data_IF_033116733860
#
_entry.id   IF_033116733860
#
_cell.length_a   1.000
_cell.length_b   1.000
_cell.length_c   1.000
_cell.angle_alpha   90.00
_cell.angle_beta   90.00
_cell.angle_gamma   90.00
#
_symmetry.space_group_name_H-M   'P 1'
#
loop_
_entity.id
_entity.type
_entity.pdbx_description
1 polymer ?
#
# COMPACT_ATOMS: atom_id res chain seq x y z
N UNK A 1 6.95 1.49 13.05
CA UNK A 1 7.69 1.06 13.91
C UNK A 1 7.91 -0.40 14.37
N UNK A 2 9.28 -1.15 14.59
CA UNK A 2 8.80 -2.92 14.89
C UNK A 2 8.07 -3.83 13.89
N UNK A 3 8.06 -3.44 12.95
CA UNK A 3 7.35 -4.19 11.72
C UNK A 3 8.68 -4.80 10.85
N UNK A 4 9.03 -5.08 10.10
CA UNK A 4 10.32 -6.16 8.75
C UNK A 4 9.95 -4.99 7.89
N UNK A 5 11.04 -4.11 8.07
CA UNK A 5 10.96 -3.16 6.85
C UNK A 5 10.69 -3.85 5.13
N UNK A 6 10.11 -3.34 4.64
CA UNK A 6 10.46 -3.26 2.61
C UNK A 6 10.35 -2.26 2.12
N UNK A 7 9.64 -1.12 2.61
CA UNK A 7 9.10 0.33 1.85
C UNK A 7 9.80 1.27 2.92
N UNK A 8 10.36 2.40 3.06
CA UNK A 8 10.11 3.48 3.62
C UNK A 8 8.94 4.60 3.65
N UNK A 9 8.73 4.34 1.92
CA UNK A 9 8.16 5.16 1.50
C UNK A 9 6.24 4.52 1.11
N UNK A 10 6.91 3.33 0.84
CA UNK A 10 5.50 2.84 0.43
C UNK A 10 4.39 1.86 1.45
N UNK A 11 5.43 1.04 2.50
CA UNK A 11 5.01 0.10 3.82
C UNK A 11 3.84 1.32 4.38
N UNK A 12 2.85 0.31 5.12
CA UNK A 12 2.07 1.21 5.72
C UNK A 12 1.25 -0.30 6.50
N UNK A 13 1.18 0.44 7.72
CA UNK A 13 0.39 -1.04 9.12
C UNK A 13 -1.19 0.04 8.50
N UNK A 14 -2.09 -1.03 8.57
CA UNK A 14 -3.35 -0.48 8.27
C UNK A 14 -4.58 -1.63 9.41
N UNK A 15 -5.63 -1.16 9.81
CA UNK A 15 -6.14 -2.17 10.95
C UNK A 15 -7.16 -3.33 9.80
N UNK A 16 -6.98 -4.44 10.22
CA UNK A 16 -8.01 -5.46 9.78
C UNK A 16 -9.00 -5.46 10.97
N UNK A 17 -10.18 -5.57 10.40
CA UNK A 17 -11.43 -5.77 11.46
C UNK A 17 -12.83 -6.50 10.76
N UNK A 18 -13.80 -6.86 11.42
CA UNK A 18 -15.05 -6.87 10.69
C UNK A 18 -16.17 -6.22 10.87
N UNK A 19 -15.88 -4.86 11.30
CA UNK A 19 -17.04 -4.01 11.00
C UNK A 19 -15.53 -2.47 10.60
N UNK A 20 -15.78 -1.60 9.71
CA UNK A 20 -15.87 -0.08 9.99
C UNK A 20 -14.87 0.46 10.82
N UNK A 21 -16.47 0.59 11.81
CA UNK A 21 -16.21 1.03 12.91
C UNK A 21 -15.18 0.53 14.25
N UNK A 22 -14.47 -0.96 13.72
CA UNK A 22 -14.07 -1.37 14.73
C UNK A 22 -12.23 -1.14 14.55
N UNK A 23 -12.55 -1.11 12.62
CA UNK A 23 -11.43 -0.97 12.26
C UNK A 23 -11.14 0.87 12.69
N UNK A 24 -12.10 1.61 12.76
CA UNK A 24 -11.64 2.74 12.97
C UNK A 24 -11.32 3.21 14.39
N UNK A 25 -11.78 2.40 15.19
CA UNK A 25 -11.10 2.22 16.74
C UNK A 25 -9.72 1.86 16.99
N UNK A 26 -9.65 0.80 16.44
CA UNK A 26 -7.74 0.20 15.95
C UNK A 26 -6.76 1.28 15.41
N UNK A 27 -7.64 2.10 14.36
CA UNK A 27 -6.66 3.16 13.67
C UNK A 27 -6.54 4.33 14.89
N UNK A 28 -7.58 4.39 15.56
CA UNK A 28 -7.40 5.54 16.61
C UNK A 28 -6.46 5.20 17.95
N UNK A 29 -6.23 3.58 18.25
CA UNK A 29 -5.61 3.38 19.04
C UNK A 29 -3.99 3.39 18.93
N UNK A 30 -3.43 3.14 17.32
CA UNK A 30 -2.40 2.80 16.59
C UNK A 30 -2.14 4.17 15.92
N UNK A 31 -2.79 5.26 15.62
CA UNK A 31 -2.45 6.44 14.96
C UNK A 31 -1.84 7.73 16.33
N UNK A 32 -0.82 7.51 16.14
CA UNK A 32 -0.25 8.16 16.89
C UNK A 32 1.57 8.90 16.73
N UNK A 33 1.93 9.90 17.45
CA UNK A 33 3.34 10.43 16.69
C UNK A 33 4.27 9.45 17.15
N UNK A 34 5.48 8.88 16.82
CA UNK A 34 6.58 7.81 17.23
C UNK A 34 8.11 8.94 16.60
N UNK A 35 8.11 9.00 17.78
CA UNK A 35 10.07 9.52 17.33
C UNK A 35 10.92 8.86 16.90
N UNK A 36 10.62 7.30 16.99
CA UNK A 36 11.54 6.48 15.97
C UNK A 36 10.79 6.85 14.96
N UNK A 37 9.89 6.89 14.35
CA UNK A 37 9.49 7.22 12.85
C UNK A 37 8.97 8.60 12.56
N UNK A 38 9.91 9.13 11.74
CA UNK A 38 10.01 10.41 11.94
C UNK A 38 8.74 10.84 11.28
N UNK A 39 8.05 10.28 10.03
CA UNK A 39 6.84 10.40 9.34
C UNK A 39 5.92 10.78 9.86
N UNK A 40 5.58 9.91 11.30
CA UNK A 40 4.49 9.61 12.04
C UNK A 40 4.65 11.01 12.72
N UNK A 41 5.91 11.81 12.93
CA UNK A 41 5.51 13.73 13.48
C UNK A 41 5.48 14.44 12.43
N UNK A 42 4.98 14.47 11.11
CA UNK A 42 4.87 15.33 10.56
C UNK A 42 3.63 15.37 9.99
N UNK A 43 2.31 14.84 10.17
CA UNK A 43 1.45 14.60 9.92
C UNK A 43 0.80 15.66 10.62
N UNK A 44 0.02 16.70 10.47
CA UNK A 44 -1.11 17.58 10.88
C UNK A 44 -2.52 17.40 10.90
N UNK A 45 -3.15 18.09 12.18
CA UNK A 45 -4.68 17.49 12.33
C UNK A 45 -4.58 16.31 12.29
N UNK A 46 -4.19 15.07 13.01
CA UNK A 46 -5.12 13.76 12.99
C UNK A 46 -5.94 14.00 14.17
N UNK A 47 -6.83 12.93 13.42
CA UNK A 47 -8.75 13.39 14.41
C UNK A 47 -7.69 12.73 15.79
N UNK A 48 -8.33 12.86 16.49
CA UNK A 48 -8.66 12.13 18.04
C UNK A 48 -9.29 11.04 18.45
N UNK A 49 -10.35 10.87 17.35
CA UNK A 49 -11.27 9.92 17.03
C UNK A 49 -11.32 9.51 15.78
N UNK A 50 -11.34 8.37 14.88
CA UNK A 50 -11.02 8.27 13.37
C UNK A 50 -12.92 7.87 13.41
N UNK A 51 -13.45 7.02 14.37
CA UNK A 51 -15.06 6.57 14.39
C UNK A 51 -15.82 8.09 14.22
N UNK A 52 -15.47 8.91 14.80
CA UNK A 52 -16.44 10.00 15.19
C UNK A 52 -16.87 10.61 14.09
N UNK A 53 -18.84 10.92 14.14
CA UNK A 53 -19.29 10.82 12.82
C UNK A 53 -19.74 9.67 12.25
N UNK A 54 -19.20 8.38 12.36
CA UNK A 54 -19.48 6.92 11.09
C UNK A 54 -21.10 6.94 11.39
N UNK A 55 -21.63 7.00 12.48
CA UNK A 55 -23.35 6.98 12.53
C UNK A 55 -24.04 7.57 12.24
N UNK A 56 -23.37 8.78 11.65
CA UNK A 56 -24.18 9.80 11.11
C UNK A 56 -23.74 9.90 9.28
N UNK A 57 -22.83 9.47 8.84
CA UNK A 57 -22.43 9.28 7.25
C UNK A 57 -23.73 9.13 6.67
N UNK A 58 -23.69 9.32 5.28
CA UNK A 58 -24.63 9.04 4.55
C UNK A 58 -23.75 9.07 3.10
N UNK A 59 -24.08 8.27 2.33
CA UNK A 59 -24.00 8.02 0.88
C UNK A 59 -25.05 8.67 0.14
N UNK A 60 -26.28 9.24 0.45
CA UNK A 60 -27.10 10.20 -0.42
C UNK A 60 -26.39 11.40 -1.01
N UNK A 61 -26.63 11.18 -2.21
CA UNK A 61 -26.04 12.23 -3.64
C UNK A 61 -24.69 12.00 -3.57
N UNK A 62 -23.55 11.07 -2.75
CA UNK A 62 -22.22 11.44 -2.88
C UNK A 62 -21.85 10.43 -4.88
N UNK A 63 -20.91 11.39 -5.15
CA UNK A 63 -20.39 10.62 -6.53
C UNK A 63 -19.37 9.79 -6.44
N UNK A 64 -19.70 8.51 -7.11
CA UNK A 64 -18.49 7.36 -6.49
C UNK A 64 -18.15 6.67 -7.95
N UNK A 65 -16.80 6.99 -8.40
CA UNK A 65 -16.25 6.48 -9.35
C UNK A 65 -15.59 4.75 -9.37
N UNK A 66 -16.51 4.19 -10.29
CA UNK A 66 -16.55 2.84 -10.20
C UNK A 66 -15.62 2.05 -11.30
N UNK A 67 -13.83 1.34 -10.77
CA UNK A 67 -13.59 1.02 -11.97
C UNK A 67 -13.48 -0.50 -12.05
N UNK A 68 -14.64 -0.68 -12.97
CA UNK A 68 -15.09 -1.92 -13.54
C UNK A 68 -14.30 -2.87 -13.80
N UNK A 69 -13.66 -2.47 -14.37
CA UNK A 69 -12.09 -3.16 -15.32
C UNK A 69 -11.12 -3.97 -14.38
N UNK A 70 -11.02 -3.30 -12.86
CA UNK A 70 -10.28 -3.49 -12.05
C UNK A 70 -10.83 -4.84 -11.46
N UNK A 71 -12.17 -5.55 -11.60
CA UNK A 71 -12.65 -6.69 -10.92
C UNK A 71 -11.46 -8.02 -11.30
N UNK A 72 -11.19 -8.54 -12.69
CA UNK A 72 -10.69 -9.25 -13.41
C UNK A 72 -11.89 -10.22 -13.49
N UNK A 73 -11.10 -11.33 -13.83
CA UNK A 73 -12.16 -12.19 -14.53
C UNK A 73 -12.82 -13.51 -13.52
N UNK A 74 -12.48 -13.45 -11.96
CA UNK A 74 -13.49 -14.50 -11.47
C UNK A 74 -14.83 -14.24 -11.24
N UNK A 75 -15.91 -14.42 -11.31
CA UNK A 75 -17.26 -14.55 -11.41
C UNK A 75 -17.91 -14.03 -9.68
N UNK A 76 -17.43 -15.19 -9.12
CA UNK A 76 -17.20 -14.95 -7.34
C UNK A 76 -16.82 -13.22 -7.14
N UNK A 77 -15.83 -13.29 -7.85
CA UNK A 77 -15.26 -11.52 -7.28
C UNK A 77 -16.28 -10.15 -8.01
N UNK A 78 -17.09 -10.68 -9.18
CA UNK A 78 -17.95 -10.09 -9.92
C UNK A 78 -19.30 -9.40 -9.35
N UNK A 79 -19.95 -10.58 -8.74
CA UNK A 79 -20.90 -10.96 -8.22
C UNK A 79 -21.01 -10.20 -6.61
N UNK A 80 -19.72 -10.28 -6.07
CA UNK A 80 -19.23 -9.88 -4.89
C UNK A 80 -19.53 -8.33 -4.92
N UNK A 81 -18.43 -7.68 -5.72
CA UNK A 81 -18.58 -6.26 -6.23
C UNK A 81 -19.98 -5.93 -6.71
N UNK A 82 -20.71 -6.53 -7.75
CA UNK A 82 -22.02 -5.61 -8.07
C UNK A 82 -22.76 -6.02 -6.68
N UNK A 83 -22.69 -6.84 -6.50
CA UNK A 83 -23.55 -6.84 -4.71
C UNK A 83 -23.61 -5.31 -3.61
N UNK A 84 -21.97 -5.39 -3.21
CA UNK A 84 -21.91 -4.18 -2.58
C UNK A 84 -22.07 -2.61 -3.73
N UNK A 85 -21.81 -2.32 -5.15
CA UNK A 85 -22.01 -1.36 -5.49
C UNK A 85 -23.82 -1.01 -5.54
N UNK A 86 -24.36 -2.64 -5.65
CA UNK A 86 -26.21 -2.22 -5.01
C UNK A 86 -26.45 -1.63 -4.01
N UNK A 87 -25.71 -2.35 -2.92
CA UNK A 87 -25.66 -1.70 -1.77
C UNK A 87 -25.88 -0.40 -1.52
N UNK A 88 -24.77 0.44 -2.42
CA UNK A 88 -23.94 1.58 -2.39
C UNK A 88 -25.11 2.62 -2.57
N UNK A 89 -25.82 2.24 -4.17
CA UNK A 89 -26.88 2.80 -4.83
C UNK A 89 -28.35 2.63 -3.85
N UNK A 90 -28.61 1.77 -3.03
CA UNK A 90 -29.56 1.97 -1.94
C UNK A 90 -29.33 2.86 -0.75
N UNK A 91 -28.27 3.03 -0.51
CA UNK A 91 -27.88 3.97 0.67
C UNK A 91 -27.64 5.60 -0.40
N UNK A 92 -28.05 5.77 -1.60
CA UNK A 92 -28.13 7.35 -2.07
C UNK A 92 -27.05 7.62 -2.69
N UNK A 93 -25.84 6.77 -3.03
CA UNK A 93 -24.89 7.04 -4.01
C UNK A 93 -25.38 6.99 -5.56
N UNK A 94 -24.25 7.94 -6.10
CA UNK A 94 -24.54 8.00 -7.19
C UNK A 94 -23.50 7.34 -7.69
N UNK A 95 -23.25 6.55 -9.25
CA UNK A 95 -22.25 5.57 -9.16
C UNK A 95 -21.87 6.18 -10.90
N UNK A 96 -20.80 6.31 -11.07
CA UNK A 96 -20.19 6.55 -12.07
C UNK A 96 -19.03 5.20 -12.61
N UNK A 97 -19.33 4.82 -13.68
CA UNK A 97 -18.77 4.02 -14.07
C UNK A 97 -16.88 4.49 -15.05
N UNK A 98 -16.11 4.57 -14.72
CA UNK A 98 -14.74 4.73 -14.79
C UNK A 98 -14.24 3.97 -15.99
N UNK A 99 -13.74 4.13 -16.89
CA UNK A 99 -12.63 3.29 -17.73
C UNK A 99 -11.00 3.72 -17.47
N UNK A 100 -10.24 2.88 -16.71
CA UNK A 100 -8.95 3.12 -16.31
C UNK A 100 -8.03 1.89 -16.82
N UNK A 101 -7.04 2.09 -17.28
CA UNK A 101 -5.69 1.55 -17.66
C UNK A 101 -4.93 1.43 -16.75
N UNK A 102 -4.09 0.56 -16.30
CA UNK A 102 -3.17 0.50 -15.64
C UNK A 102 -1.33 1.15 -16.16
N UNK A 103 -1.26 2.40 -15.42
CA UNK A 103 0.00 2.68 -16.74
C UNK A 103 1.40 1.61 -16.08
N UNK A 104 1.84 1.29 -17.12
CA UNK A 104 2.63 0.25 -16.74
C UNK A 104 4.72 1.06 -16.36
N UNK A 105 4.40 2.04 -16.54
CA UNK A 105 5.87 2.55 -16.04
C UNK A 105 5.36 3.16 -14.78
N UNK A 106 4.40 3.53 -14.07
CA UNK A 106 4.56 3.67 -12.95
C UNK A 106 4.33 2.48 -11.73
N UNK A 107 3.92 1.31 -12.27
CA UNK A 107 4.07 0.36 -12.17
C UNK A 107 5.60 -0.33 -11.85
N UNK A 108 6.79 -0.02 -12.87
CA UNK A 108 8.03 -0.42 -12.99
C UNK A 108 8.78 0.73 -12.02
N UNK A 109 8.41 1.95 -12.24
CA UNK A 109 9.43 2.90 -11.50
C UNK A 109 8.95 2.50 -9.94
N UNK A 110 7.59 2.58 -9.55
CA UNK A 110 7.06 1.96 -7.78
C UNK A 110 7.90 0.68 -7.70
N UNK A 111 8.04 -0.28 -8.20
CA UNK A 111 9.14 -1.60 -7.86
C UNK A 111 10.20 -1.16 -8.19
N UNK A 112 11.05 -0.23 -9.00
CA UNK A 112 12.20 -0.06 -8.57
C UNK A 112 12.39 0.49 -7.66
N UNK A 113 11.89 1.24 -6.41
CA UNK A 113 11.61 2.31 -5.91
C UNK A 113 11.45 1.27 -4.15
N UNK A 114 10.76 0.40 -4.67
CA UNK A 114 10.78 -1.18 -3.81
C UNK A 114 12.18 -1.77 -3.57
N UNK A 115 12.58 -2.07 -4.37
CA UNK A 115 13.80 -2.36 -4.88
C UNK A 115 14.80 -1.85 -4.29
N UNK A 116 15.37 -1.02 -4.29
CA UNK A 116 16.28 0.16 -3.57
C UNK A 116 15.70 0.04 -2.03
N UNK A 117 14.97 0.62 -1.51
CA UNK A 117 14.53 0.77 0.04
C UNK A 117 14.56 -0.53 0.28
N UNK A 118 14.02 -1.35 -0.55
CA UNK A 118 14.56 -3.40 0.52
C UNK A 118 15.75 -3.12 1.05
N UNK A 119 16.74 -2.75 0.27
CA UNK A 119 17.93 -3.00 0.16
C UNK A 119 18.65 -1.83 1.59
N UNK A 120 18.13 -0.85 1.44
CA UNK A 120 18.47 -0.13 2.35
C UNK A 120 17.61 -0.12 3.74
N UNK A 121 16.55 -0.40 3.75
CA UNK A 121 16.04 -0.72 5.29
C UNK A 121 16.15 -1.98 6.05
N UNK A 122 16.17 -3.19 5.07
CA UNK A 122 16.83 -4.33 5.85
C UNK A 122 17.78 -4.43 5.71
N UNK A 123 19.06 -3.53 5.23
CA UNK A 123 20.77 -3.40 6.45
C UNK A 123 20.21 -2.51 7.48
N UNK A 124 19.44 -0.98 7.20
CA UNK A 124 19.36 -0.94 8.77
C UNK A 124 18.26 -1.33 9.93
N UNK A 125 17.38 -2.33 9.48
CA UNK A 125 16.72 -2.64 10.40
C UNK A 125 17.77 -4.50 11.01
N UNK A 126 18.03 -4.82 10.32
CA UNK A 126 19.05 -6.21 10.69
C UNK A 126 19.78 -5.53 11.37
N UNK A 127 21.04 -4.45 10.96
CA UNK A 127 22.03 -3.80 12.18
C UNK A 127 21.50 -3.15 13.39
N UNK A 128 20.04 -2.86 13.13
CA UNK A 128 19.39 -2.53 14.36
C UNK A 128 19.54 -3.54 15.64
N UNK A 129 19.31 -5.02 15.23
CA UNK A 129 18.90 -5.43 16.36
C UNK A 129 20.02 -6.36 16.82
N UNK A 130 19.63 -6.58 18.46
CA UNK A 130 20.64 -6.77 19.41
C UNK A 130 20.95 -8.84 18.90
N UNK A 131 21.99 -9.06 19.40
CA UNK A 131 22.83 -10.11 19.18
C UNK A 131 23.98 -10.27 18.32
N UNK A 132 24.98 -11.25 18.76
CA UNK A 132 26.14 -11.94 17.80
C UNK A 132 25.39 -12.58 16.64
N UNK A 133 26.43 -12.88 15.98
CA UNK A 133 26.14 -14.14 14.88
C UNK A 133 24.71 -13.93 13.85
N UNK A 134 24.42 -13.01 13.83
CA UNK A 134 22.92 -12.63 13.01
C UNK A 134 23.43 -11.85 11.84
N UNK A 135 22.81 -12.07 10.72
CA UNK A 135 22.83 -11.35 9.23
C UNK A 135 22.39 -9.53 9.77
N UNK A 136 23.48 -8.70 9.22
CA UNK A 136 23.27 -7.50 9.62
C UNK A 136 22.83 -6.40 8.46
N UNK A 137 23.23 -6.83 6.91
CA UNK A 137 22.95 -6.69 5.61
C UNK A 137 21.80 -7.70 5.06
N UNK A 138 21.41 -6.97 3.59
CA UNK A 138 20.24 -7.93 2.92
C UNK A 138 21.37 -9.21 2.11
N UNK A 139 23.18 -8.38 2.07
CA UNK A 139 23.52 -9.42 1.39
C UNK A 139 23.95 -10.69 2.54
N UNK A 140 24.28 -10.13 3.83
CA UNK A 140 24.69 -11.62 4.38
C UNK A 140 22.81 -12.15 4.68
N UNK A 141 21.86 -11.85 4.75
CA UNK A 141 20.81 -12.42 4.97
C UNK A 141 20.55 -13.64 3.77
N UNK A 142 20.83 -12.83 2.32
CA UNK A 142 20.75 -13.44 1.30
C UNK A 142 21.87 -14.78 1.34
N UNK A 143 23.31 -14.81 2.10
CA UNK A 143 24.33 -15.65 1.97
C UNK A 143 23.74 -16.92 3.23
N UNK A 144 23.17 -16.31 4.61
CA UNK A 144 22.35 -17.52 5.09
C UNK A 144 21.31 -18.11 4.53
N UNK A 145 20.39 -18.08 3.97
CA UNK A 145 19.44 -18.44 3.21
C UNK A 145 19.85 -19.28 2.26
N UNK A 146 21.53 -18.85 1.33
CA UNK A 146 21.71 -19.92 0.79
C UNK A 146 22.62 -21.15 1.59
N UNK A 147 23.32 -20.91 2.84
CA UNK A 147 24.09 -21.98 3.53
C UNK A 147 22.57 -22.63 4.03
N UNK A 148 21.70 -22.20 4.21
CA UNK A 148 20.32 -23.28 4.99
C UNK A 148 19.18 -23.35 3.69
N UNK A 149 19.39 -23.49 2.66
CA UNK A 149 18.60 -23.50 1.68
C UNK A 149 17.86 -24.33 1.66
N UNK A 150 18.08 -25.81 2.08
CA UNK A 150 16.97 -26.81 2.88
C UNK A 150 15.92 -26.78 3.35
N UNK A 151 16.11 -25.33 4.06
CA UNK A 151 15.21 -25.58 5.50
C UNK A 151 14.25 -23.48 4.50
N UNK A 152 15.21 -22.75 4.58
CA UNK A 152 14.73 -21.53 4.07
C UNK A 152 13.92 -21.33 2.61
N UNK A 153 15.01 -21.97 1.62
CA UNK A 153 14.43 -21.66 0.32
C UNK A 153 13.11 -23.22 -0.25
N UNK A 154 12.53 -24.11 0.67
CA UNK A 154 12.34 -24.93 0.72
C UNK A 154 11.03 -24.70 -0.34
N UNK A 155 10.25 -23.53 -0.19
CA UNK A 155 8.80 -23.31 -1.01
C UNK A 155 9.16 -22.61 -1.61
N UNK A 156 10.39 -21.55 -1.91
CA UNK A 156 10.25 -20.57 -2.85
C UNK A 156 11.72 -19.96 -2.67
N UNK A 157 12.63 -19.04 -3.95
CA UNK A 157 13.91 -19.00 -4.08
C UNK A 157 13.77 -17.40 -2.83
N UNK A 158 15.02 -16.60 -3.95
CA UNK A 158 15.14 -15.20 -3.21
C UNK A 158 15.55 -14.36 -4.36
N UNK A 159 15.08 -14.76 -5.27
CA UNK A 159 15.49 -13.73 -6.43
C UNK A 159 15.00 -12.22 -6.31
N UNK A 160 13.82 -11.53 -5.54
CA UNK A 160 13.99 -10.24 -5.07
C UNK A 160 14.80 -10.12 -4.33
N UNK A 161 15.32 -10.11 -3.28
CA UNK A 161 16.46 -10.13 -2.16
C UNK A 161 17.63 -10.00 -3.17
N UNK A 162 18.35 -10.52 -4.37
CA UNK A 162 19.10 -10.57 -5.46
C UNK A 162 19.11 -9.72 -6.03
N UNK A 163 18.35 -9.20 -6.46
CA UNK A 163 17.61 -8.23 -7.56
C UNK A 163 17.70 -6.96 -6.52
N UNK A 164 16.90 -6.44 -5.61
CA UNK A 164 17.30 -5.63 -4.37
C UNK A 164 18.62 -5.28 -3.91
N UNK A 165 19.38 -6.11 -3.97
CA UNK A 165 20.62 -6.05 -3.44
C UNK A 165 21.65 -5.20 -4.52
N UNK A 166 21.51 -6.00 -5.91
CA UNK A 166 21.64 -5.47 -7.29
C UNK A 166 20.98 -4.21 -7.21
N UNK A 167 20.39 -3.80 -6.83
CA UNK A 167 19.45 -2.05 -7.44
C UNK A 167 20.40 -1.27 -5.73
N UNK A 168 21.19 -0.36 -6.82
CA UNK A 168 22.17 0.81 -5.86
C UNK A 168 22.14 2.02 -6.11
N UNK A 169 21.54 2.17 -7.82
CA UNK A 169 21.54 3.76 -8.24
C UNK A 169 20.79 4.84 -7.83
N UNK A 170 21.09 5.65 -6.92
CA UNK A 170 20.79 6.04 -6.17
C UNK A 170 19.82 7.56 -7.23
N UNK A 171 20.64 7.81 -7.90
CA UNK A 171 19.92 8.95 -9.16
C UNK A 171 18.31 8.11 -9.62
N UNK A 172 18.55 7.40 -10.03
CA UNK A 172 17.89 5.96 -10.60
C UNK A 172 16.19 6.30 -9.92
N UNK A 173 16.51 5.79 -8.67
CA UNK A 173 15.83 5.31 -7.79
C UNK A 173 14.62 6.53 -7.24
N UNK A 174 15.58 8.06 -7.00
CA UNK A 174 15.24 9.37 -6.90
C UNK A 174 14.09 9.72 -8.10
N UNK A 175 14.71 9.69 -9.42
CA UNK A 175 13.54 9.63 -10.34
C UNK A 175 12.54 9.21 -10.51
N UNK A 176 12.87 7.76 -10.25
CA UNK A 176 11.64 6.56 -10.10
C UNK A 176 10.91 6.92 -9.33
N UNK A 177 11.30 7.27 -7.83
CA UNK A 177 10.04 7.36 -6.70
C UNK A 177 9.42 9.04 -6.59
N UNK A 178 10.03 9.89 -7.69
CA UNK A 178 9.47 11.50 -8.56
C UNK A 178 8.23 11.23 -9.26
N UNK A 179 8.82 9.87 -10.20
CA UNK A 179 7.91 9.77 -11.30
C UNK A 179 6.76 8.96 -11.45
N UNK A 180 6.50 7.83 -9.83
CA UNK A 180 5.69 7.13 -9.82
C UNK A 180 4.35 7.57 -8.57
N UNK A 181 5.36 8.76 -7.98
CA UNK A 181 4.22 9.77 -7.21
C UNK A 181 3.32 10.16 -8.14
N UNK A 182 4.10 11.02 -9.46
CA UNK A 182 3.56 11.88 -10.12
C UNK A 182 2.07 11.42 -11.09
N UNK A 183 2.77 10.03 -11.44
CA UNK A 183 1.70 9.14 -12.22
C UNK A 183 0.29 8.64 -11.85
N UNK A 184 1.01 8.21 -10.61
CA UNK A 184 -0.54 7.81 -9.21
C UNK A 184 -0.85 8.91 -8.80
N UNK A 185 -0.30 9.94 -8.52
CA UNK A 185 -1.41 11.22 -7.85
C UNK A 185 -2.03 11.78 -8.91
N UNK A 186 -0.77 12.90 -9.71
CA UNK A 186 -1.78 13.94 -10.30
C UNK A 186 -2.26 13.26 -12.46
N UNK A 187 -1.32 12.42 -12.16
CA UNK A 187 -1.64 11.62 -13.68
C UNK A 187 -2.77 10.68 -13.60
N UNK A 188 -3.35 10.34 -12.50
CA UNK A 188 -4.11 9.12 -12.27
C UNK A 188 -5.36 9.30 -11.33
N UNK A 189 -5.62 9.61 -9.78
CA UNK A 189 -6.01 9.92 -9.04
C UNK A 189 -7.02 11.08 -8.73
N UNK A 190 -6.02 11.78 -8.95
CA UNK A 190 -6.43 13.27 -8.67
C UNK A 190 -7.47 13.78 -10.51
N UNK A 191 -6.65 13.51 -11.30
CA UNK A 191 -7.53 13.24 -13.03
C UNK A 191 -8.80 12.68 -12.96
N UNK A 192 -8.33 11.04 -12.83
CA UNK A 192 -10.10 11.06 -12.47
C UNK A 192 -10.94 11.38 -11.81
N UNK A 193 -11.01 11.79 -10.52
CA UNK A 193 -11.84 12.29 -9.72
C UNK A 193 -11.87 13.91 -10.40
N UNK A 194 -11.48 14.31 -10.85
CA UNK A 194 -11.99 15.54 -11.36
C UNK A 194 -12.58 15.48 -12.92
N UNK A 195 -12.41 14.78 -13.86
CA UNK A 195 -12.74 14.68 -15.07
C UNK A 195 -14.15 14.20 -14.71
N UNK A 196 -14.39 13.17 -14.08
CA UNK A 196 -15.65 12.74 -13.42
C UNK A 196 -16.27 12.89 -13.13
N UNK A 197 -16.24 14.23 -12.38
CA UNK A 197 -17.03 14.51 -10.90
C UNK A 197 -17.40 14.15 -9.95
N UNK A 198 -16.17 13.06 -9.15
CA UNK A 198 -16.52 12.10 -7.95
C UNK A 198 -15.77 12.21 -6.79
N UNK A 199 -16.02 12.00 -5.90
CA UNK A 199 -15.78 12.17 -4.44
C UNK A 199 -14.46 10.54 -4.05
N UNK A 200 -15.33 10.10 -4.40
CA UNK A 200 -14.44 8.43 -4.39
C UNK A 200 -14.21 7.57 -5.34
N UNK A 201 -12.87 6.99 -5.44
CA UNK A 201 -13.06 5.24 -6.30
C UNK A 201 -13.06 4.65 -5.47
N UNK A 202 -13.95 3.17 -6.08
CA UNK A 202 -14.26 1.95 -5.88
C UNK A 202 -13.57 0.97 -6.65
N UNK A 203 -12.84 0.05 -6.32
CA UNK A 203 -12.24 -0.89 -7.10
C UNK A 203 -12.30 -2.54 -6.38
N UNK A 204 -12.23 -3.13 -6.57
CA UNK A 204 -11.67 -4.62 -5.58
C UNK A 204 -10.44 -4.12 -5.02
N UNK A 205 -10.53 -4.90 -3.70
CA UNK A 205 -8.66 -4.66 -3.36
C UNK A 205 -7.78 -6.11 -3.98
N UNK A 206 -8.20 -6.92 -5.00
CA UNK A 206 -7.70 -7.15 -5.97
C UNK A 206 -8.59 -8.42 -6.93
N UNK A 207 -8.15 -8.14 -8.23
CA UNK A 207 -9.02 -8.92 -9.30
C UNK A 207 -8.40 -10.10 -9.40
#
# INVERSE_FOLDING_TARGET
>A
THVVPISSTQDTAGPMARSVMDAAMLLTAIAGADPADAVTTTVPNRPADYGAGLAESSLEGVRIGVMRGQVGDRQDLKDAFDAALADMERAGAILVDIEFEPNTEMYRDSFQVLMFELREEMGKYLSSLPGEGMPRSLADLIAFNEANAETEMRWFGQDLFIQAEGTTDREAYEAARKNAIHLAGERTIDLLLAENDVSFLVAPTRG
#
